data_IF_850051637595
#
_entry.id   IF_850051637595
#
_cell.length_a   1.000
_cell.length_b   1.000
_cell.length_c   1.000
_cell.angle_alpha   90.00
_cell.angle_beta   90.00
_cell.angle_gamma   90.00
#
_symmetry.space_group_name_H-M   'P 1'
#
loop_
_entity.id
_entity.type
_entity.pdbx_description
1 polymer ?
#
# COMPACT_ATOMS: atom_id res chain seq x y z
N UNK A 1 -15.15 4.17 -20.60
CA UNK A 1 -15.61 5.24 -21.24
C UNK A 1 -15.47 5.82 -22.26
N UNK A 2 -14.13 5.75 -22.74
CA UNK A 2 -13.96 6.04 -24.45
C UNK A 2 -14.27 4.64 -24.94
N UNK A 3 -14.47 3.67 -25.05
CA UNK A 3 -15.18 2.28 -25.76
C UNK A 3 -16.77 2.22 -25.70
N UNK A 4 -17.29 2.85 -24.99
CA UNK A 4 -18.38 3.39 -25.02
C UNK A 4 -19.49 4.28 -25.69
N UNK A 5 -18.49 4.94 -26.43
CA UNK A 5 -18.91 6.16 -27.28
C UNK A 5 -19.39 7.59 -26.10
N UNK A 6 -19.34 7.07 -25.17
CA UNK A 6 -19.57 8.76 -24.04
C UNK A 6 -18.93 9.80 -23.84
N UNK A 7 -18.87 10.51 -24.29
CA UNK A 7 -18.39 11.69 -24.34
C UNK A 7 -18.44 12.25 -22.56
N UNK A 8 -17.28 12.15 -21.64
CA UNK A 8 -17.04 12.60 -20.26
C UNK A 8 -17.66 13.99 -20.29
N UNK A 9 -18.19 15.09 -19.69
CA UNK A 9 -18.22 15.89 -19.27
C UNK A 9 -19.81 16.44 -19.20
N UNK A 10 -20.14 17.63 -18.82
CA UNK A 10 -21.48 18.50 -18.68
C UNK A 10 -22.38 17.82 -19.39
N UNK A 11 -22.42 17.75 -20.72
CA UNK A 11 -23.03 16.86 -21.14
C UNK A 11 -23.73 15.59 -20.87
N UNK A 12 -22.75 15.01 -20.19
CA UNK A 12 -23.54 13.61 -19.67
C UNK A 12 -24.44 13.74 -18.53
N UNK A 13 -24.63 14.65 -17.77
CA UNK A 13 -25.57 14.73 -16.53
C UNK A 13 -26.52 15.24 -17.29
N UNK A 14 -26.47 16.15 -18.78
CA UNK A 14 -27.91 16.39 -19.51
C UNK A 14 -28.18 15.80 -20.71
N UNK A 15 -27.32 14.57 -20.95
CA UNK A 15 -28.11 13.44 -22.35
C UNK A 15 -28.11 12.13 -21.42
N UNK A 16 -28.10 12.01 -20.03
CA UNK A 16 -27.65 10.17 -19.78
C UNK A 16 -27.75 10.18 -18.21
N UNK A 17 -28.88 11.41 -17.76
CA UNK A 17 -29.19 11.78 -16.33
C UNK A 17 -29.68 10.43 -15.55
N UNK A 18 -30.20 9.60 -16.14
CA UNK A 18 -30.36 8.32 -15.54
C UNK A 18 -29.24 7.08 -15.42
N UNK A 19 -28.49 7.57 -16.11
CA UNK A 19 -26.71 6.48 -15.93
C UNK A 19 -26.03 6.99 -15.13
N UNK A 20 -25.78 8.53 -15.14
CA UNK A 20 -25.47 9.05 -14.38
C UNK A 20 -25.83 8.66 -12.66
N UNK A 21 -27.13 9.11 -12.11
CA UNK A 21 -27.70 9.16 -10.84
C UNK A 21 -27.93 7.55 -10.47
N UNK A 22 -27.99 6.76 -11.88
CA UNK A 22 -27.70 5.48 -11.14
C UNK A 22 -26.51 4.59 -10.79
N UNK A 23 -25.47 5.31 -11.70
CA UNK A 23 -23.91 4.88 -10.99
C UNK A 23 -23.28 5.78 -9.73
N UNK A 24 -24.04 7.12 -9.20
CA UNK A 24 -23.67 7.82 -7.87
C UNK A 24 -24.93 6.84 -7.27
N UNK A 25 -25.73 6.83 -7.14
CA UNK A 25 -27.07 5.61 -6.64
C UNK A 25 -26.20 4.40 -5.87
N UNK A 26 -25.66 3.53 -6.61
CA UNK A 26 -24.77 2.53 -6.70
C UNK A 26 -24.04 2.41 -5.64
N UNK A 27 -22.76 3.38 -6.38
CA UNK A 27 -21.87 3.56 -5.37
C UNK A 27 -21.99 4.30 -4.06
N UNK A 28 -22.97 5.08 -4.10
CA UNK A 28 -23.60 5.20 -2.50
C UNK A 28 -24.14 3.87 -1.80
N UNK A 29 -24.71 3.16 -1.98
CA UNK A 29 -25.47 2.00 -2.19
C UNK A 29 -24.72 1.12 -1.62
N UNK A 30 -23.52 0.75 -2.56
CA UNK A 30 -22.41 -0.12 -2.23
C UNK A 30 -21.60 0.12 -1.27
N UNK A 31 -21.43 1.37 -1.04
CA UNK A 31 -20.58 1.89 0.06
C UNK A 31 -21.43 1.50 1.63
N UNK A 32 -22.54 1.84 1.27
CA UNK A 32 -23.58 1.21 2.58
C UNK A 32 -23.57 0.00 2.98
N UNK A 33 -23.62 -1.04 1.88
CA UNK A 33 -23.81 -2.13 1.80
C UNK A 33 -22.63 -2.97 2.13
N UNK A 34 -21.42 -2.12 1.67
CA UNK A 34 -20.16 -2.64 2.16
C UNK A 34 -19.62 -2.56 3.65
N UNK A 35 -20.27 -1.30 4.39
CA UNK A 35 -20.60 -1.19 5.96
C UNK A 35 -21.49 -1.82 6.28
N UNK A 36 -22.75 -2.47 5.67
CA UNK A 36 -23.43 -3.25 6.80
C UNK A 36 -22.86 -4.29 6.32
N UNK A 37 -21.86 -5.10 5.46
CA UNK A 37 -21.12 -6.29 5.44
C UNK A 37 -20.16 -6.45 6.16
N UNK A 38 -19.34 -4.87 6.17
CA UNK A 38 -17.67 -5.37 7.03
C UNK A 38 -18.30 -5.31 8.66
N UNK A 39 -19.40 -4.61 9.11
CA UNK A 39 -19.45 -4.54 10.03
C UNK A 39 -20.09 -5.80 11.75
N UNK A 40 -20.64 -6.76 10.72
CA UNK A 40 -20.77 -7.73 11.15
C UNK A 40 -19.32 -9.26 10.74
N UNK A 41 -18.85 -8.92 9.73
CA UNK A 41 -17.28 -9.59 9.38
C UNK A 41 -16.44 -9.13 9.96
N UNK A 42 -16.38 -7.79 10.78
CA UNK A 42 -15.38 -6.91 11.86
C UNK A 42 -15.02 -8.16 12.84
N UNK A 43 -15.90 -8.65 13.71
CA UNK A 43 -15.73 -9.65 14.81
C UNK A 43 -15.67 -10.99 14.46
N UNK A 44 -15.60 -11.58 13.06
CA UNK A 44 -15.35 -12.79 12.72
C UNK A 44 -13.34 -13.18 12.34
N UNK A 45 -13.19 -11.37 12.03
CA UNK A 45 -12.34 -11.23 11.82
C UNK A 45 -11.33 -11.18 13.22
N UNK A 46 -11.68 -10.54 13.71
CA UNK A 46 -11.80 -10.61 15.40
C UNK A 46 -11.01 -11.75 16.13
N UNK A 47 -11.92 -12.69 15.39
CA UNK A 47 -11.83 -14.39 16.08
C UNK A 47 -10.81 -15.26 15.43
N UNK A 48 -10.83 -14.66 14.09
CA UNK A 48 -9.50 -15.11 13.26
C UNK A 48 -8.25 -15.18 14.03
N UNK A 49 -7.88 -14.13 14.82
CA UNK A 49 -6.50 -13.60 15.40
C UNK A 49 -6.74 -14.38 17.20
N UNK A 50 -7.31 -14.46 17.04
CA UNK A 50 -7.71 -15.63 18.68
C UNK A 50 -7.20 -17.26 18.16
N UNK A 51 -6.87 -17.29 16.75
CA UNK A 51 -6.77 -18.31 17.21
C UNK A 51 -4.95 -18.90 17.15
N UNK A 52 -4.44 -19.85 17.96
CA UNK A 52 -3.19 -20.00 18.40
C UNK A 52 -1.96 -20.06 17.55
N UNK A 53 -0.95 -19.25 16.97
CA UNK A 53 -0.47 -18.79 16.31
C UNK A 53 0.15 -19.73 15.28
N UNK A 54 0.41 -21.23 15.58
CA UNK A 54 1.15 -22.19 15.06
C UNK A 54 -0.04 -22.69 13.50
N UNK A 55 -0.97 -22.70 14.11
CA UNK A 55 -2.47 -22.95 12.95
C UNK A 55 -2.74 -21.51 12.14
N UNK A 56 -2.33 -20.38 12.49
CA UNK A 56 -2.75 -19.67 11.56
C UNK A 56 -1.38 -19.36 10.74
N UNK A 57 -0.21 -19.77 11.22
CA UNK A 57 0.87 -19.44 9.92
C UNK A 57 0.22 -20.91 9.18
N UNK A 58 0.00 -21.75 9.62
CA UNK A 58 -0.04 -23.10 8.67
C UNK A 58 -1.10 -22.94 7.73
N UNK A 59 -2.08 -22.27 8.43
CA UNK A 59 -2.99 -21.72 7.46
C UNK A 59 -2.84 -20.95 5.92
N UNK A 60 -2.19 -19.74 6.87
CA UNK A 60 -1.15 -18.83 5.50
C UNK A 60 -0.71 -19.78 4.47
N UNK A 61 0.08 -20.40 5.23
CA UNK A 61 1.24 -20.88 4.22
C UNK A 61 0.85 -22.26 3.55
N UNK A 62 -0.37 -22.99 4.03
CA UNK A 62 -1.60 -23.65 2.80
C UNK A 62 -2.07 -22.76 1.73
N UNK A 63 -2.93 -21.75 2.37
CA UNK A 63 -3.26 -20.65 1.15
C UNK A 63 -2.62 -20.12 0.07
N UNK A 64 -1.17 -19.71 0.62
CA UNK A 64 -0.10 -19.03 -0.18
C UNK A 64 0.20 -20.21 -1.38
N UNK A 65 0.51 -21.64 -1.01
CA UNK A 65 0.96 -22.20 -1.81
C UNK A 65 0.06 -22.45 -2.50
N UNK A 66 -1.19 -22.79 -2.57
CA UNK A 66 -2.53 -23.35 -3.20
C UNK A 66 -2.82 -21.62 -4.05
N UNK A 67 -2.68 -20.78 -3.85
CA UNK A 67 -2.80 -19.39 -4.54
C UNK A 67 -1.84 -19.25 -5.11
N UNK A 68 -0.33 -19.91 -5.01
CA UNK A 68 0.67 -20.11 -6.23
C UNK A 68 0.24 -21.05 -7.28
N UNK A 69 0.38 -22.17 -6.70
CA UNK A 69 -0.14 -23.20 -7.65
C UNK A 69 -1.07 -22.73 -8.42
N UNK A 70 -1.93 -22.27 -7.98
CA UNK A 70 -3.60 -22.20 -9.35
C UNK A 70 -3.39 -20.66 -9.88
N UNK A 71 -2.44 -19.91 -10.18
CA UNK A 71 -2.29 -18.96 -10.95
C UNK A 71 -1.38 -19.57 -11.94
N UNK A 72 -0.24 -20.20 -11.90
CA UNK A 72 0.63 -20.75 -12.55
C UNK A 72 0.62 -22.06 -12.95
N UNK A 73 -0.12 -23.26 -12.27
CA UNK A 73 -0.04 -24.06 -12.12
C UNK A 73 1.28 -25.03 -12.23
N UNK A 74 2.14 -24.53 -12.42
CA UNK A 74 3.87 -24.79 -12.08
C UNK A 74 4.49 -25.05 -10.72
N UNK A 75 4.87 -26.27 -10.99
CA UNK A 75 5.83 -26.46 -9.24
C UNK A 75 6.99 -25.10 -8.69
N UNK A 76 7.58 -24.83 -9.90
CA UNK A 76 8.38 -23.91 -9.65
C UNK A 76 8.08 -23.06 -8.91
N UNK A 77 6.67 -22.54 -8.94
CA UNK A 77 6.21 -21.35 -8.36
C UNK A 77 5.85 -21.59 -6.45
N UNK A 78 5.76 -22.61 -6.55
CA UNK A 78 5.87 -23.54 -5.00
C UNK A 78 7.23 -23.42 -4.41
N UNK A 79 8.16 -23.90 -5.70
CA UNK A 79 9.45 -24.09 -4.89
C UNK A 79 9.99 -22.40 -4.70
N UNK A 80 9.59 -21.33 -5.71
CA UNK A 80 9.89 -19.83 -5.28
C UNK A 80 9.08 -19.51 -4.41
N UNK A 81 8.13 -19.63 -3.86
CA UNK A 81 7.49 -19.78 -2.33
C UNK A 81 8.28 -19.99 -1.26
N UNK A 82 8.64 -21.59 -1.69
CA UNK A 82 9.38 -21.78 -0.10
C UNK A 82 10.65 -20.83 -0.19
N UNK A 83 11.03 -20.88 -1.17
CA UNK A 83 12.41 -19.92 -1.22
C UNK A 83 12.37 -18.23 -0.41
N UNK A 84 11.41 -18.01 -1.11
CA UNK A 84 11.08 -16.27 -0.64
C UNK A 84 10.10 -16.50 1.16
N UNK A 85 9.99 -17.49 1.43
CA UNK A 85 9.34 -17.79 2.35
C UNK A 85 10.56 -17.99 3.33
N UNK A 86 11.31 -18.61 2.93
CA UNK A 86 12.56 -19.02 3.72
C UNK A 86 13.65 -18.04 4.26
N UNK A 87 13.98 -16.90 2.75
CA UNK A 87 14.47 -15.48 3.25
C UNK A 87 13.58 -15.00 4.27
N UNK A 88 12.35 -14.63 3.95
CA UNK A 88 11.27 -13.79 5.10
C UNK A 88 11.75 -14.23 5.95
N UNK A 89 11.62 -16.02 6.61
CA UNK A 89 11.66 -16.06 8.00
C UNK A 89 13.37 -15.66 8.12
N UNK A 90 14.14 -16.18 7.42
CA UNK A 90 15.61 -14.98 7.94
C UNK A 90 15.71 -13.89 8.35
N UNK A 91 15.02 -13.07 7.16
CA UNK A 91 14.52 -11.66 7.77
C UNK A 91 14.21 -11.29 9.59
N UNK A 92 13.09 -12.66 9.52
CA UNK A 92 12.23 -11.70 10.56
C UNK A 92 13.23 -12.16 11.85
N UNK A 93 14.40 -13.29 11.44
CA UNK A 93 15.34 -13.67 12.30
C UNK A 93 16.46 -12.23 12.84
N UNK A 94 16.57 -11.83 12.23
CA UNK A 94 17.95 -10.85 12.13
C UNK A 94 16.79 -9.51 12.27
N UNK A 95 15.77 -9.21 12.64
CA UNK A 95 15.03 -8.00 12.79
C UNK A 95 14.97 -6.96 11.81
N UNK A 96 14.93 -7.53 10.09
CA UNK A 96 14.63 -7.18 9.07
C UNK A 96 13.42 -7.01 9.04
N UNK A 97 12.61 -5.81 9.06
CA UNK A 97 11.34 -5.57 8.51
C UNK A 97 10.75 -6.38 7.31
N UNK A 98 10.29 -7.38 7.31
CA UNK A 98 9.89 -8.05 5.95
C UNK A 98 8.85 -7.34 4.92
N UNK A 99 7.76 -6.26 5.83
CA UNK A 99 7.19 -6.02 5.03
C UNK A 99 7.42 -4.39 3.77
N UNK A 100 8.91 -3.79 4.50
CA UNK A 100 9.30 -2.49 3.71
C UNK A 100 9.94 -3.26 2.37
N UNK A 101 10.23 -4.43 2.46
CA UNK A 101 11.12 -5.67 1.76
C UNK A 101 9.96 -5.65 0.76
N UNK A 102 9.01 -6.74 0.73
CA UNK A 102 7.80 -7.18 0.45
C UNK A 102 6.84 -5.57 -0.92
N UNK A 103 7.12 -4.75 -0.05
CA UNK A 103 6.42 -3.41 -0.78
C UNK A 103 8.10 -3.34 -1.67
N UNK A 104 9.19 -2.96 -1.54
CA UNK A 104 9.86 -2.81 -2.29
C UNK A 104 10.14 -4.06 -3.59
N UNK A 105 9.86 -4.41 -3.64
CA UNK A 105 9.71 -6.43 -4.48
C UNK A 105 8.75 -5.21 -5.44
N UNK A 106 7.43 -5.61 -4.98
CA UNK A 106 6.19 -5.26 -5.43
C UNK A 106 6.20 -3.71 -6.05
N UNK A 107 6.50 -2.37 -5.85
CA UNK A 107 6.61 -1.44 -6.30
C UNK A 107 7.76 -1.33 -7.45
N UNK A 108 9.21 -2.08 -6.98
CA UNK A 108 10.42 -1.64 -7.63
C UNK A 108 9.85 -1.72 -9.13
N UNK A 109 9.08 -3.05 -10.07
CA UNK A 109 8.88 -2.98 -10.99
C UNK A 109 8.18 -2.08 -11.86
N UNK A 110 6.90 -1.49 -11.08
CA UNK A 110 6.03 -0.60 -11.20
C UNK A 110 6.68 1.08 -11.66
N UNK A 111 7.72 0.96 -10.09
CA UNK A 111 8.70 2.29 -10.61
C UNK A 111 9.85 2.61 -11.65
N UNK A 112 10.05 1.39 -12.23
CA UNK A 112 11.01 1.77 -13.38
C UNK A 112 10.31 1.58 -14.36
N UNK A 113 8.94 1.14 -14.48
CA UNK A 113 8.00 1.40 -15.63
C UNK A 113 7.67 2.42 -15.80
N UNK A 114 7.32 3.37 -14.74
CA UNK A 114 7.74 5.13 -14.55
C UNK A 114 8.37 5.44 -15.17
N UNK A 115 9.59 5.43 -14.49
CA UNK A 115 10.79 5.90 -14.77
C UNK A 115 11.45 5.73 -16.21
N UNK A 116 10.94 4.62 -17.23
CA UNK A 116 11.52 4.24 -17.84
C UNK A 116 10.46 5.15 -19.17
N UNK A 117 8.89 5.55 -18.57
CA UNK A 117 7.82 6.44 -18.91
C UNK A 117 8.75 7.82 -19.31
N UNK A 118 9.05 7.82 -18.20
CA UNK A 118 9.11 9.33 -18.02
C UNK A 118 10.59 9.73 -19.04
N UNK A 119 11.48 9.05 -19.06
CA UNK A 119 12.55 9.27 -20.00
C UNK A 119 12.35 9.18 -21.63
N UNK A 120 11.52 8.47 -21.72
CA UNK A 120 10.86 8.20 -23.02
C UNK A 120 10.36 9.21 -23.37
N UNK A 121 8.91 9.90 -22.62
CA UNK A 121 8.46 11.49 -22.43
C UNK A 121 9.30 11.95 -22.96
N UNK A 122 10.86 12.19 -22.52
CA UNK A 122 11.82 13.22 -22.47
C UNK A 122 12.61 12.90 -23.57
N UNK A 123 12.84 12.46 -24.48
CA UNK A 123 13.97 12.02 -25.50
C UNK A 123 14.93 11.24 -25.37
N UNK A 124 15.01 10.52 -23.61
CA UNK A 124 16.07 9.91 -23.49
C UNK A 124 16.83 10.78 -22.23
N UNK A 125 16.66 12.22 -22.02
CA UNK A 125 17.41 13.66 -21.38
C UNK A 125 17.27 13.13 -19.90
N UNK A 126 17.66 13.10 -19.03
CA UNK A 126 17.23 12.78 -17.54
C UNK A 126 17.10 13.90 -16.87
N UNK A 127 17.54 15.54 -17.47
CA UNK A 127 16.89 16.46 -17.35
C UNK A 127 14.96 16.83 -17.43
N UNK A 128 14.63 15.94 -17.92
CA UNK A 128 13.16 15.85 -18.21
C UNK A 128 12.69 15.03 -17.05
N UNK A 129 13.32 14.99 -15.95
CA UNK A 129 12.92 14.31 -14.97
C UNK A 129 12.79 15.30 -13.43
N UNK A 130 13.79 16.53 -13.75
CA UNK A 130 13.69 17.64 -12.58
C UNK A 130 12.88 18.77 -13.68
N UNK A 131 12.97 18.32 -14.96
CA UNK A 131 12.53 19.97 -15.67
C UNK A 131 11.17 20.49 -15.50
N UNK A 132 10.29 19.85 -14.87
CA UNK A 132 9.17 19.99 -14.86
C UNK A 132 8.39 20.19 -13.31
N UNK A 133 8.07 21.93 -12.82
CA UNK A 133 7.60 22.52 -12.01
C UNK A 133 7.14 21.64 -11.00
N UNK A 134 6.28 20.78 -11.46
CA UNK A 134 5.70 19.78 -10.58
C UNK A 134 6.58 18.15 -9.87
N UNK A 135 7.77 17.95 -10.77
CA UNK A 135 9.16 17.11 -10.54
C UNK A 135 9.75 18.14 -9.20
N UNK A 136 10.38 19.65 -9.60
CA UNK A 136 10.48 20.24 -8.44
C UNK A 136 10.04 20.04 -6.67
N UNK A 137 8.58 20.05 -7.21
CA UNK A 137 7.99 20.79 -5.93
C UNK A 137 7.97 19.14 -5.28
N UNK A 138 7.72 17.63 -6.13
CA UNK A 138 7.78 16.58 -5.26
C UNK A 138 9.11 16.09 -5.11
N UNK A 139 10.35 16.01 -5.63
CA UNK A 139 11.72 16.37 -4.89
C UNK A 139 11.98 16.94 -3.86
N UNK A 140 11.47 18.18 -3.76
CA UNK A 140 11.53 19.16 -2.69
C UNK A 140 10.65 18.61 -1.33
N UNK A 141 9.93 18.05 -1.65
CA UNK A 141 8.75 17.55 -0.31
C UNK A 141 9.37 16.13 -0.33
N UNK A 142 10.17 15.57 -0.81
CA UNK A 142 10.77 14.17 -0.64
C UNK A 142 12.13 14.47 0.33
N UNK A 143 12.61 15.62 -0.12
CA UNK A 143 13.85 15.98 0.73
C UNK A 143 13.43 16.33 2.26
N UNK A 144 12.37 17.24 2.25
CA UNK A 144 12.01 17.72 3.68
C UNK A 144 11.58 16.59 4.44
N UNK A 145 11.08 15.75 4.08
CA UNK A 145 10.19 14.68 4.69
C UNK A 145 11.13 13.47 4.93
N UNK A 146 12.68 13.36 4.40
CA UNK A 146 13.22 12.71 4.74
C UNK A 146 14.61 13.30 5.74
N UNK A 147 14.99 14.41 5.62
CA UNK A 147 15.29 15.98 6.42
C UNK A 147 14.49 16.12 8.05
N UNK A 148 13.10 15.75 7.99
CA UNK A 148 12.17 15.85 9.05
C UNK A 148 12.77 15.20 10.09
N UNK A 149 13.14 13.78 9.96
CA UNK A 149 13.86 12.81 11.67
C UNK A 149 15.00 13.21 12.09
N UNK A 150 15.86 14.18 11.38
CA UNK A 150 17.17 15.26 11.25
C UNK A 150 17.04 16.03 11.99
N UNK A 151 15.83 17.09 11.38
CA UNK A 151 15.80 18.10 12.11
C UNK A 151 15.01 17.92 13.53
N UNK A 152 14.22 17.44 13.76
CA UNK A 152 13.67 16.20 14.95
C UNK A 152 14.47 16.03 15.98
N UNK A 153 15.60 15.33 15.55
CA UNK A 153 16.61 14.90 16.26
C UNK A 153 17.62 16.48 16.85
N UNK A 154 17.90 17.44 16.21
CA UNK A 154 19.03 18.82 15.81
C UNK A 154 18.24 19.55 16.97
N UNK A 155 16.49 19.33 17.23
CA UNK A 155 15.61 19.91 18.50
C UNK A 155 15.24 19.17 19.10
N UNK A 156 15.96 18.52 20.42
CA UNK A 156 15.53 17.74 21.69
C UNK A 156 14.56 18.89 21.67
N UNK A 157 13.20 18.10 22.11
CA UNK A 157 12.15 18.79 22.60
C UNK A 157 12.68 18.60 24.51
N UNK A 158 13.04 19.84 24.92
CA UNK A 158 13.66 20.20 26.53
C UNK A 158 11.23 19.56 27.27
N UNK A 159 11.46 17.96 27.10
CA UNK A 159 10.32 17.42 28.52
C UNK A 159 10.59 16.15 28.66
N UNK A 160 12.12 15.81 28.70
CA UNK A 160 12.10 14.84 29.56
C UNK A 160 12.31 15.32 31.30
N UNK A 161 11.23 15.73 31.95
CA UNK A 161 11.37 16.28 33.01
C UNK A 161 9.97 16.32 34.20
N UNK A 162 8.69 15.65 33.46
CA UNK A 162 8.06 15.77 34.91
C UNK A 162 7.23 14.55 34.93
N UNK A 163 7.79 13.12 35.00
CA UNK A 163 7.22 12.13 35.16
C UNK A 163 8.43 11.42 37.09
N UNK A 164 9.25 12.30 37.85
CA UNK A 164 9.85 11.83 38.53
C UNK A 164 9.43 12.61 39.50
N UNK A 165 8.73 13.97 39.86
CA UNK A 165 8.19 14.32 40.79
C UNK A 165 6.77 13.54 41.43
N UNK A 166 6.34 12.44 41.20
CA UNK A 166 5.31 11.88 41.43
C UNK A 166 5.63 11.26 42.82
N UNK A 167 6.49 10.57 42.08
CA UNK A 167 6.98 9.13 42.80
C UNK A 167 7.62 9.27 44.47
N UNK A 168 8.45 10.69 44.29
CA UNK A 168 8.94 11.54 45.84
C UNK A 168 8.07 11.44 46.78
N UNK A 169 6.85 11.61 46.43
CA UNK A 169 5.42 12.17 47.46
C UNK A 169 4.77 11.33 48.02
N UNK A 170 4.71 10.19 47.53
CA UNK A 170 4.09 9.13 48.30
C UNK A 170 4.74 8.16 49.42
#
# INVERSE_FOLDING_TARGET
>A
FQQYGIQPGPLLFEREPKLVWGLIASLFVGMVLLLVLNLPLAPVWAKLLRIPRPYLYAGILFFAAVGAYAVGGEPLDLVLLLIIGLIGLGMRRYGLPVLPAVIGVILGPAAEQQLRRALQISDGSVTGLVNTPFSVTVYAVILVLLAWPWIKRAFPRARAGATRAKDAAD
#
